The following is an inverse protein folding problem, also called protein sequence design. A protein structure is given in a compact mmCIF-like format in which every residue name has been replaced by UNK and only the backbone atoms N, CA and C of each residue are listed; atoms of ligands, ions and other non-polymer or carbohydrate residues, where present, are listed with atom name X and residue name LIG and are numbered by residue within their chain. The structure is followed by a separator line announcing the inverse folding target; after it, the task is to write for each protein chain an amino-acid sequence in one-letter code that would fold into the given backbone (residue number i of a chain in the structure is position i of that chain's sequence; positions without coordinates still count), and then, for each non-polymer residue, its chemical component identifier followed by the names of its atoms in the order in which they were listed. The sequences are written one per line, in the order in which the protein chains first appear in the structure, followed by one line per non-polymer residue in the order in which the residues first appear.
data_IF_697021843563
#
_entry.id   IF_697021843563
#
_cell.length_a   1.000
_cell.length_b   1.000
_cell.length_c   1.000
_cell.angle_alpha   90.00
_cell.angle_beta   90.00
_cell.angle_gamma   90.00
#
_symmetry.space_group_name_H-M   'P 1'
#
loop_
_entity.id
_entity.type
_entity.pdbx_description
1 polymer ?
#
# COMPACT_ATOMS: atom_id res chain seq x y z
N UNK A 1 3.72 -21.11 -2.97
CA UNK A 1 3.59 -20.40 -1.89
C UNK A 1 2.15 -19.51 -2.00
N UNK A 2 1.36 -20.11 -0.89
CA UNK A 2 0.00 -19.22 -1.47
C UNK A 2 0.03 -17.78 -1.54
N UNK A 3 -0.73 -17.22 -1.58
CA UNK A 3 -1.08 -15.57 -1.56
C UNK A 3 -0.92 -14.76 -0.11
N UNK A 4 -1.61 -15.58 0.70
CA UNK A 4 -1.17 -14.69 2.10
C UNK A 4 0.23 -14.99 2.53
N UNK A 5 0.89 -15.81 2.46
CA UNK A 5 2.30 -15.85 2.43
C UNK A 5 3.04 -14.69 1.40
N UNK A 6 2.62 -14.48 0.39
CA UNK A 6 3.43 -13.52 -0.22
C UNK A 6 2.55 -12.05 -0.37
N UNK A 7 1.62 -11.79 0.02
CA UNK A 7 0.78 -10.91 1.20
C UNK A 7 2.30 -10.25 1.88
N UNK A 8 2.35 -11.18 3.33
CA UNK A 8 3.07 -11.28 4.38
C UNK A 8 4.17 -10.70 4.00
N UNK A 9 5.11 -11.67 3.02
CA UNK A 9 6.78 -10.84 3.02
C UNK A 9 6.63 -9.66 2.42
N UNK A 10 5.63 -9.42 1.27
CA UNK A 10 5.42 -7.53 0.53
C UNK A 10 5.53 -6.63 1.60
N UNK A 11 4.70 -7.09 3.11
CA UNK A 11 4.42 -6.11 4.14
C UNK A 11 6.09 -6.37 5.04
N UNK A 12 6.45 -7.14 4.71
CA UNK A 12 7.73 -7.41 5.68
C UNK A 12 9.05 -6.45 4.86
N UNK A 13 9.30 -6.69 3.64
CA UNK A 13 10.14 -5.93 3.07
C UNK A 13 9.64 -4.55 2.68
N UNK A 14 8.56 -4.05 2.97
CA UNK A 14 8.15 -2.69 3.04
C UNK A 14 7.73 -2.44 1.74
N UNK A 15 7.33 -3.51 0.65
CA UNK A 15 7.23 -3.13 -0.86
C UNK A 15 5.77 -3.29 -0.93
N UNK A 16 5.21 -2.05 -0.68
CA UNK A 16 3.87 -1.53 -0.70
C UNK A 16 3.31 -1.18 -2.18
N UNK A 17 4.04 -1.63 -3.31
CA UNK A 17 3.72 -2.06 -4.29
C UNK A 17 3.01 -3.29 -5.06
N UNK A 18 4.10 -4.28 -4.31
CA UNK A 18 3.84 -5.36 -4.68
C UNK A 18 2.76 -5.96 -3.52
N UNK A 19 2.91 -4.96 -2.27
CA UNK A 19 1.26 -5.64 -1.55
C UNK A 19 0.15 -5.11 -2.13
N UNK A 20 0.05 -3.99 -2.53
CA UNK A 20 -1.14 -3.46 -3.38
C UNK A 20 -1.47 -4.22 -4.38
N UNK A 21 -0.73 -4.24 -4.93
CA UNK A 21 -0.94 -5.24 -6.64
C UNK A 21 -1.65 -6.97 -5.78
N UNK A 22 -1.26 -7.71 -4.60
CA UNK A 22 -1.74 -8.41 -4.46
C UNK A 22 -3.39 -8.34 -3.50
N UNK A 23 -3.46 -7.07 -3.24
CA UNK A 23 -4.55 -6.88 -2.48
C UNK A 23 -5.58 -6.55 -3.76
N UNK A 24 -5.16 -6.29 -4.75
CA UNK A 24 -6.18 -6.27 -6.09
C UNK A 24 -6.16 -6.99 -6.61
N UNK A 25 -5.38 -8.29 -6.64
CA UNK A 25 -5.70 -9.52 -6.97
C UNK A 25 -6.04 -10.53 -5.92
N UNK A 26 -6.69 -10.14 -5.04
CA UNK A 26 -7.15 -10.59 -3.86
C UNK A 26 -7.88 -12.58 -4.22
N UNK A 27 -7.30 -13.09 -4.17
CA UNK A 27 -7.88 -14.35 -4.95
C UNK A 27 -9.18 -15.27 -4.11
N UNK A 28 -9.77 -14.40 -3.02
CA UNK A 28 -10.68 -14.78 -2.06
C UNK A 28 -11.79 -13.82 -2.44
N UNK A 29 -11.80 -12.93 -3.13
CA UNK A 29 -12.98 -11.80 -3.88
C UNK A 29 -13.92 -13.05 -4.44
N UNK A 30 -13.24 -13.91 -5.72
CA UNK A 30 -14.05 -15.00 -6.47
C UNK A 30 -14.18 -15.81 -5.91
N UNK A 31 -13.73 -16.73 -4.84
CA UNK A 31 -13.40 -18.07 -4.48
C UNK A 31 -13.27 -17.47 -2.65
N UNK A 32 -14.07 -17.56 -2.35
CA UNK A 32 -14.08 -16.90 -0.92
C UNK A 32 -13.88 -18.35 0.09
N UNK A 33 -15.51 -19.25 -1.06
CA UNK A 33 -15.72 -20.53 -0.09
C UNK A 33 -14.65 -21.32 0.03
N UNK A 34 -13.82 -21.62 -1.01
CA UNK A 34 -12.40 -22.46 -0.83
C UNK A 34 -11.59 -22.17 0.04
N UNK A 35 -11.56 -20.80 1.05
CA UNK A 35 -10.47 -21.08 1.90
C UNK A 35 -11.44 -21.00 3.72
N UNK A 36 -10.58 -21.83 4.33
CA UNK A 36 -11.04 -22.11 5.56
C UNK A 36 -10.94 -20.57 6.33
N UNK A 37 -11.80 -20.75 7.47
CA UNK A 37 -12.34 -19.34 8.34
C UNK A 37 -11.08 -18.39 8.75
N UNK A 38 -10.01 -19.46 9.41
CA UNK A 38 -8.51 -18.50 9.47
C UNK A 38 -7.79 -17.91 8.61
N UNK A 39 -7.83 -18.68 7.35
CA UNK A 39 -7.42 -18.06 6.08
C UNK A 39 -7.86 -16.59 5.74
N UNK A 40 -9.15 -16.64 5.70
CA UNK A 40 -9.74 -15.44 5.95
C UNK A 40 -9.92 -14.37 6.96
N UNK A 41 -9.65 -14.46 7.97
CA UNK A 41 -9.03 -13.63 8.89
C UNK A 41 -7.62 -13.29 8.75
N UNK A 42 -6.49 -14.21 8.33
CA UNK A 42 -5.29 -13.57 8.36
C UNK A 42 -5.56 -12.55 7.38
N UNK A 43 -6.04 -12.83 5.99
CA UNK A 43 -6.32 -12.17 5.09
C UNK A 43 -6.75 -10.56 5.29
N UNK A 44 -7.75 -10.73 5.59
CA UNK A 44 -8.13 -9.57 6.12
C UNK A 44 -7.58 -8.21 7.07
N UNK A 45 -6.70 -9.13 7.97
CA UNK A 45 -5.67 -8.42 8.71
C UNK A 45 -4.86 -8.06 7.79
N UNK A 46 -4.04 -8.70 7.06
CA UNK A 46 -3.08 -8.07 6.15
C UNK A 46 -3.40 -6.93 5.22
N UNK A 47 -4.98 -7.26 4.66
CA UNK A 47 -5.26 -5.96 3.98
C UNK A 47 -5.09 -4.58 4.48
N UNK A 48 -5.81 -4.82 5.76
CA UNK A 48 -6.29 -4.12 6.84
C UNK A 48 -4.58 -2.92 6.99
N UNK A 49 -3.94 -3.81 7.23
CA UNK A 49 -2.48 -3.48 7.46
C UNK A 49 -1.49 -3.02 6.00
N UNK A 50 -2.33 -3.01 4.75
CA UNK A 50 -1.55 -2.67 3.61
C UNK A 50 -2.06 -1.39 3.21
N UNK A 51 -3.73 -1.17 3.85
CA UNK A 51 -4.32 -0.06 3.39
C UNK A 51 -4.13 1.08 4.72
N UNK A 52 -3.75 0.29 5.43
CA UNK A 52 -3.02 1.55 6.29
C UNK A 52 -1.81 2.43 6.15
N UNK A 53 -0.96 1.51 5.74
CA UNK A 53 0.40 2.40 5.37
C UNK A 53 0.57 3.04 3.90
N UNK A 54 -0.75 2.46 2.90
CA UNK A 54 -0.99 3.10 1.74
C UNK A 54 -1.44 4.54 2.03
N UNK A 55 -2.48 4.73 2.93
CA UNK A 55 -2.57 6.34 3.37
C UNK A 55 -1.76 6.67 4.10
N UNK A 56 -1.15 6.15 4.71
CA UNK A 56 0.18 7.12 5.14
C UNK A 56 1.04 7.34 4.03
N UNK A 57 1.81 6.60 3.36
CA UNK A 57 2.05 6.87 1.93
C UNK A 57 1.71 8.08 1.35
N UNK A 58 0.64 7.61 1.29
CA UNK A 58 -0.60 9.36 0.57
C UNK A 58 -0.09 10.91 1.27
N UNK A 59 -0.33 10.54 2.46
CA UNK A 59 -0.27 11.78 3.52
C UNK A 59 1.29 12.22 3.24
N UNK A 60 1.84 11.22 3.32
CA UNK A 60 3.68 11.52 2.92
C UNK A 60 3.73 12.40 1.77
N UNK A 61 3.21 11.84 0.57
CA UNK A 61 3.45 12.33 -0.65
C UNK A 61 2.90 13.74 -0.71
N UNK A 62 1.51 14.06 -0.17
CA UNK A 62 0.84 15.02 0.23
C UNK A 62 1.57 16.40 0.51
N UNK A 63 2.30 15.49 1.00
CA UNK A 63 3.30 16.97 2.40
C UNK A 63 4.83 17.09 1.32
N UNK A 64 5.17 16.04 0.84
CA UNK A 64 6.42 16.16 -0.43
C UNK A 64 6.04 17.14 -1.66
N UNK A 65 4.66 16.75 -2.03
CA UNK A 65 4.34 17.86 -3.17
C UNK A 65 4.35 18.81 -2.64
N UNK A 66 3.40 19.63 -1.34
CA UNK A 66 3.40 20.84 -0.87
C UNK A 66 4.78 21.82 -1.29
N UNK A 67 5.70 20.90 -0.51
CA UNK A 67 7.23 21.03 -0.01
C UNK A 67 7.79 21.59 -1.60
N UNK A 68 7.92 20.78 -2.66
CA UNK A 68 8.58 20.63 -3.79
C UNK A 68 7.32 21.93 -4.88
N UNK A 69 5.99 22.05 -4.74
CA UNK A 69 5.65 23.46 -4.85
C UNK A 69 6.12 24.57 -4.19
N UNK A 70 6.60 24.57 -3.23
CA UNK A 70 6.96 25.80 -2.33
C UNK A 70 8.27 26.05 -3.27
N UNK A 71 9.04 25.27 -2.80
CA UNK A 71 10.92 25.41 -3.69
C UNK A 71 10.70 25.31 -5.23
N UNK A 72 9.48 25.10 -5.66
CA UNK A 72 9.85 25.70 -7.17
C UNK A 72 9.20 26.99 -7.11
N UNK A 73 8.06 27.30 -6.66
CA UNK A 73 7.80 29.04 -6.47
C UNK A 73 8.85 29.92 -5.73
N UNK A 74 9.38 29.69 -5.31
CA UNK A 74 10.96 30.22 -4.57
C UNK A 74 12.01 30.29 -5.86
N UNK A 75 12.27 29.18 -6.40
CA UNK A 75 12.97 29.09 -8.13
C UNK A 75 12.33 30.10 -8.94
N UNK A 76 11.06 30.52 -9.26
CA UNK A 76 10.31 31.27 -10.26
C UNK A 76 10.70 32.91 -9.33
N UNK A 77 10.77 33.06 -8.41
CA UNK A 77 10.58 34.37 -7.61
C UNK A 77 11.90 35.06 -7.31
N UNK A 78 13.25 33.96 -7.59
CA UNK A 78 14.44 34.39 -7.27
C UNK A 78 15.08 34.40 -8.42
N UNK A 79 15.11 35.21 -8.98
CA UNK A 79 15.95 35.64 -10.93
C UNK A 79 17.31 35.41 -10.23
N UNK A 80 17.84 34.73 -10.53
CA UNK A 80 19.50 35.06 -10.80
C UNK A 80 20.29 36.07 -11.13
#
# INVERSE_FOLDING_TARGET
MNWVDELKIALLENNLEKAGALVENCPFLENAQQADLETLQIARELIAQTIARLQEAQQHLGVQMRQLKAARRFMEIAPY
#
